data_IF_239698171826
#
_entry.id   IF_239698171826
#
_cell.length_a   1.000
_cell.length_b   1.000
_cell.length_c   1.000
_cell.angle_alpha   90.00
_cell.angle_beta   90.00
_cell.angle_gamma   90.00
#
_symmetry.space_group_name_H-M   'P 1'
#
loop_
_entity.id
_entity.type
_entity.pdbx_description
1 polymer ?
#
# COMPACT_ATOMS: atom_id res chain seq x y z
N UNK A 1 -7.18 6.25 21.83
CA UNK A 1 -6.14 5.63 20.52
C UNK A 1 -6.40 6.46 18.79
N UNK A 2 -5.33 7.06 18.72
CA UNK A 2 -5.75 8.01 17.54
C UNK A 2 -6.57 7.07 16.44
N UNK A 3 -7.28 7.95 15.66
CA UNK A 3 -8.08 6.75 14.77
C UNK A 3 -6.99 6.82 13.53
N UNK A 4 -6.30 7.50 13.49
CA UNK A 4 -4.60 6.98 12.43
C UNK A 4 -4.47 5.73 12.28
N UNK A 5 -4.13 4.95 12.98
CA UNK A 5 -4.11 3.15 13.31
C UNK A 5 -5.02 2.82 13.27
N UNK A 6 -6.36 2.94 12.81
CA UNK A 6 -7.45 2.03 12.30
C UNK A 6 -7.79 1.87 10.55
N UNK A 7 -6.70 3.07 10.04
CA UNK A 7 -6.70 2.40 8.30
C UNK A 7 -6.26 1.23 7.94
N UNK A 8 -6.92 0.71 7.06
CA UNK A 8 -6.54 -1.19 6.46
C UNK A 8 -6.82 -1.02 5.29
N UNK A 9 -5.02 -0.93 4.06
CA UNK A 9 -4.80 -0.82 3.16
C UNK A 9 -6.10 -1.52 2.45
N UNK A 10 -6.66 -1.55 1.23
CA UNK A 10 -7.17 -2.23 0.21
C UNK A 10 -6.37 -3.47 -0.48
N UNK A 11 -4.50 -3.49 -0.76
CA UNK A 11 -4.27 -4.32 -1.56
C UNK A 11 -2.61 -3.70 -1.22
N UNK A 12 -1.92 -4.78 -0.84
CA UNK A 12 -0.13 -4.66 -0.85
C UNK A 12 0.65 -5.02 -1.74
N UNK A 13 1.95 -3.74 -2.02
CA UNK A 13 2.60 -4.05 -3.29
C UNK A 13 4.32 -3.91 -2.05
N UNK A 14 5.00 -4.16 -3.08
CA UNK A 14 6.60 -4.33 -2.69
C UNK A 14 7.42 -2.89 -3.25
N UNK A 15 7.92 -2.14 -2.85
CA UNK A 15 9.20 -1.48 -3.00
C UNK A 15 10.39 -1.80 -4.06
N UNK A 16 11.14 -0.98 -4.55
CA UNK A 16 12.23 -1.79 -5.33
C UNK A 16 13.11 -2.35 -3.89
N UNK A 17 13.33 -2.27 -2.86
CA UNK A 17 14.05 -2.56 -1.85
C UNK A 17 13.05 -3.56 -1.25
N UNK A 18 12.01 -3.97 -1.91
CA UNK A 18 11.74 -5.18 -1.55
C UNK A 18 10.67 -5.15 0.39
N UNK A 19 10.32 -3.86 0.67
CA UNK A 19 9.45 -3.22 1.53
C UNK A 19 8.12 -3.38 1.13
N UNK A 20 7.29 -4.07 2.14
CA UNK A 20 5.92 -4.50 1.59
C UNK A 20 4.73 -3.12 2.38
N UNK A 21 4.15 -2.43 1.68
CA UNK A 21 3.60 -1.25 1.69
C UNK A 21 2.13 -1.76 1.17
N UNK A 22 1.15 -0.85 1.87
CA UNK A 22 -0.49 -0.96 1.54
C UNK A 22 -0.55 0.17 0.82
N UNK A 23 -1.99 0.35 0.05
CA UNK A 23 -2.55 1.32 -0.13
C UNK A 23 -4.44 1.44 0.04
N UNK A 24 -4.94 2.74 0.01
CA UNK A 24 -6.48 2.60 0.34
C UNK A 24 -6.78 2.75 -0.81
N UNK A 25 -6.23 3.00 -1.84
CA UNK A 25 -7.02 3.30 -3.37
C UNK A 25 -5.60 3.84 -4.61
N UNK A 26 -6.64 3.02 -5.63
CA UNK A 26 -5.56 3.16 -7.30
C UNK A 26 -6.18 4.21 -7.93
N UNK A 27 -5.42 5.56 -8.91
CA UNK A 27 -6.40 5.94 -9.99
C UNK A 27 -5.23 5.88 -10.86
N UNK A 28 -5.89 6.17 -12.24
CA UNK A 28 -5.01 5.81 -13.79
C UNK A 28 -4.95 7.69 -13.68
N UNK A 29 -3.78 8.10 -14.24
CA UNK A 29 -3.95 9.32 -15.20
C UNK A 29 -3.81 8.99 -16.47
N UNK A 30 -3.96 10.41 -16.97
CA UNK A 30 -4.00 10.63 -18.80
C UNK A 30 -2.76 10.09 -19.26
N UNK A 31 -1.88 9.96 -18.62
CA UNK A 31 -0.04 9.67 -19.01
C UNK A 31 -0.44 7.93 -19.19
N UNK A 32 -1.08 7.52 -18.34
CA UNK A 32 -1.26 6.21 -18.22
C UNK A 32 -0.97 5.67 -17.01
N UNK A 33 0.00 6.85 -16.39
CA UNK A 33 0.71 6.04 -15.12
C UNK A 33 -0.58 5.61 -13.76
N UNK A 34 0.14 5.25 -13.07
CA UNK A 34 -0.85 4.93 -11.91
C UNK A 34 -0.74 5.54 -10.78
N UNK A 35 -1.23 6.16 -9.92
CA UNK A 35 -1.55 6.66 -8.51
C UNK A 35 -1.85 5.77 -7.39
N UNK A 36 -1.11 5.18 -6.39
CA UNK A 36 -1.43 5.00 -5.28
C UNK A 36 -1.58 5.85 -4.26
N UNK A 37 -3.13 6.09 -3.66
CA UNK A 37 -3.23 6.89 -2.68
C UNK A 37 -3.60 5.92 -1.39
N UNK A 38 -3.32 7.39 -0.45
CA UNK A 38 -3.46 6.19 1.26
C UNK A 38 -2.33 5.61 1.67
N UNK A 39 -1.17 5.64 1.62
CA UNK A 39 0.06 4.66 1.15
C UNK A 39 0.42 4.33 3.12
N UNK A 40 -0.04 3.22 3.05
CA UNK A 40 0.43 2.65 4.41
C UNK A 40 1.73 1.77 4.57
N UNK A 41 2.23 1.94 5.35
CA UNK A 41 3.24 0.99 6.10
C UNK A 41 3.33 -0.13 7.48
N UNK A 42 3.18 -1.11 6.84
CA UNK A 42 3.18 -2.12 8.53
C UNK A 42 4.08 -2.01 9.36
N UNK A 43 3.91 -1.85 10.99
CA UNK A 43 4.97 -1.60 11.55
C UNK A 43 5.64 -3.02 12.10
N UNK A 44 6.87 -3.07 11.55
CA UNK A 44 7.53 -4.18 12.05
C UNK A 44 8.58 -3.86 13.60
N UNK A 45 8.71 -5.38 13.78
CA UNK A 45 9.55 -5.50 15.36
C UNK A 45 10.58 -4.19 15.41
N UNK A 46 11.41 -3.67 13.76
CA UNK A 46 12.76 -3.15 13.99
C UNK A 46 11.79 -0.95 14.06
N UNK A 47 10.69 -1.30 13.95
CA UNK A 47 9.97 -0.06 14.17
C UNK A 47 9.65 0.76 15.29
N UNK A 48 9.66 -0.78 16.57
CA UNK A 48 9.52 -0.72 17.79
C UNK A 48 9.95 0.29 19.16
N UNK A 49 11.57 1.12 17.68
CA UNK A 49 12.14 2.00 18.59
C UNK A 49 11.04 3.56 18.57
N UNK A 50 10.67 3.49 17.38
CA UNK A 50 9.72 4.46 16.98
C UNK A 50 7.85 4.30 17.57
N UNK A 51 7.48 3.75 17.90
CA UNK A 51 6.27 2.99 17.99
C UNK A 51 6.02 2.11 19.07
N UNK A 52 5.09 2.50 19.84
CA UNK A 52 4.65 1.31 20.77
C UNK A 52 4.55 0.06 20.33
N UNK A 53 4.80 -0.78 21.33
CA UNK A 53 4.44 -2.39 20.79
C UNK A 53 3.22 -2.57 20.73
N UNK A 54 2.05 -2.20 21.20
CA UNK A 54 0.77 -1.86 20.81
C UNK A 54 0.35 -1.88 19.42
N UNK A 55 1.06 -1.46 18.81
CA UNK A 55 1.19 -0.99 16.62
C UNK A 55 1.73 -2.27 16.28
N UNK A 56 2.42 -3.48 17.16
CA UNK A 56 3.19 -4.25 16.15
C UNK A 56 2.29 -5.10 15.30
N UNK A 57 2.71 -4.58 14.08
CA UNK A 57 1.34 -5.55 12.93
C UNK A 57 0.50 -4.63 12.42
N UNK A 58 0.27 -3.47 12.81
CA UNK A 58 -1.29 -2.79 12.50
C UNK A 58 -0.37 -1.79 11.35
N UNK A 59 -1.17 -1.20 10.33
CA UNK A 59 -0.30 -0.13 9.12
C UNK A 59 -0.58 1.01 9.71
N UNK A 60 0.32 2.12 9.57
CA UNK A 60 0.86 3.19 9.81
C UNK A 60 0.65 4.26 8.99
N UNK A 61 0.09 5.40 8.69
CA UNK A 61 0.36 6.36 7.70
C UNK A 61 1.56 6.51 7.38
N UNK A 62 1.74 6.30 6.21
CA UNK A 62 4.01 6.86 5.66
C UNK A 62 3.56 7.74 4.64
N UNK A 63 2.82 7.57 3.38
CA UNK A 63 2.68 9.01 2.10
C UNK A 63 1.46 8.86 1.93
N UNK A 64 0.83 9.92 1.36
CA UNK A 64 -0.75 10.47 0.92
C UNK A 64 -0.73 9.95 -0.94
N UNK A 65 0.44 9.85 -1.68
CA UNK A 65 0.44 9.09 -3.12
C UNK A 65 2.03 8.49 -2.79
N UNK A 66 2.29 8.02 -4.02
CA UNK A 66 3.20 7.09 -4.98
C UNK A 66 2.71 7.04 -6.29
N UNK A 67 3.36 7.82 -7.29
CA UNK A 67 2.81 7.35 -8.91
C UNK A 67 3.61 6.53 -9.21
N UNK A 68 3.83 5.79 -10.30
CA UNK A 68 4.38 4.26 -10.89
C UNK A 68 3.85 4.72 -12.70
N UNK A 69 4.64 4.36 -13.20
CA UNK A 69 4.98 4.12 -15.18
C UNK A 69 4.37 2.31 -15.01
N UNK A 70 3.54 2.53 -16.23
CA UNK A 70 2.69 1.30 -16.49
C UNK A 70 4.00 0.14 -16.06
N UNK A 71 5.45 0.50 -16.84
CA UNK A 71 6.69 -0.82 -16.63
C UNK A 71 6.81 -0.45 -15.37
N UNK A 72 7.10 0.06 -14.16
CA UNK A 72 6.83 0.20 -12.84
C UNK A 72 6.14 -0.57 -12.02
N UNK A 73 5.03 -0.97 -12.84
CA UNK A 73 4.11 -1.70 -12.07
C UNK A 73 3.68 -3.11 -11.87
N UNK A 74 4.19 -3.36 -13.02
CA UNK A 74 4.60 -4.91 -13.36
C UNK A 74 5.65 -5.38 -12.40
N UNK A 75 6.61 -4.94 -11.70
CA UNK A 75 7.79 -4.80 -10.70
C UNK A 75 6.99 -5.41 -9.58
N UNK A 76 6.21 -5.05 -9.17
CA UNK A 76 5.86 -4.72 -7.69
C UNK A 76 4.89 -5.21 -6.81
N UNK A 77 4.48 -6.81 -7.56
CA UNK A 77 3.55 -7.78 -6.78
C UNK A 77 2.87 -7.20 -5.85
N UNK A 78 1.92 -6.88 -6.74
CA UNK A 78 0.10 -6.33 -5.92
C UNK A 78 -0.64 -7.58 -5.09
N UNK A 79 -1.33 -7.33 -4.04
CA UNK A 79 -2.24 -8.31 -3.91
C UNK A 79 -2.82 -7.80 -2.57
N UNK A 80 -3.98 -8.91 -3.36
CA UNK A 80 -5.77 -7.81 -2.77
C UNK A 80 -5.16 -8.53 -0.79
N UNK A 81 -5.50 -7.15 0.52
CA UNK A 81 -4.88 -7.41 1.52
C UNK A 81 -6.30 -8.77 2.09
N UNK A 82 -7.46 -8.88 1.38
CA UNK A 82 -8.27 -9.70 2.36
C UNK A 82 -7.80 -11.49 2.34
N UNK A 83 -7.46 -11.67 0.81
CA UNK A 83 -7.46 -13.07 -0.08
C UNK A 83 -5.74 -13.39 0.11
N UNK A 84 -5.20 -12.28 -0.25
CA UNK A 84 -3.80 -12.46 -0.55
C UNK A 84 -3.25 -13.04 -2.33
N UNK A 85 -4.78 -12.80 -2.50
CA UNK A 85 -4.64 -12.93 -4.65
C UNK A 85 -3.86 -11.81 -4.92
N UNK A 86 -3.25 -12.00 -6.17
CA UNK A 86 -2.35 -11.33 -7.20
C UNK A 86 -3.55 -10.15 -7.73
N UNK A 87 -3.05 -8.99 -7.74
CA UNK A 87 -3.50 -8.34 -8.83
C UNK A 87 -2.58 -7.78 -9.82
N UNK A 88 -3.39 -7.23 -11.15
CA UNK A 88 -2.61 -6.73 -11.94
C UNK A 88 -3.13 -5.35 -12.20
N UNK A 89 -2.73 -4.30 -13.01
CA UNK A 89 -3.39 -3.21 -13.03
C UNK A 89 -4.65 -2.93 -13.33
N UNK A 90 -5.54 -4.01 -13.84
CA UNK A 90 -7.09 -3.20 -14.25
C UNK A 90 -7.79 -4.18 -12.55
N UNK A 91 -7.27 -4.71 -11.97
CA UNK A 91 -7.91 -5.46 -10.75
C UNK A 91 -7.56 -4.21 -9.64
N UNK A 92 -6.23 -4.02 -9.62
CA UNK A 92 -5.81 -2.53 -8.73
C UNK A 92 -6.80 -1.38 -8.77
N UNK A 93 -7.30 -0.89 -10.02
CA UNK A 93 -8.25 -0.12 -10.78
C UNK A 93 -9.81 -0.37 -10.05
N UNK A 94 -9.78 -1.26 -9.81
CA UNK A 94 -11.54 -1.88 -9.92
C UNK A 94 -11.59 -2.40 -8.52
N UNK A 95 -10.69 -2.42 -7.54
CA UNK A 95 -11.12 -2.06 -6.09
C UNK A 95 -10.57 -0.62 -5.58
N UNK A 96 -10.34 0.09 -6.06
CA UNK A 96 -10.71 2.18 -5.87
C UNK A 96 -11.85 2.13 -6.32
N UNK A 97 -13.00 1.74 -6.81
CA UNK A 97 -14.22 2.26 -7.29
C UNK A 97 -15.73 2.37 -6.21
#
# INVERSE_FOLDING_TARGET
MSEEFNSVPLFTFKTLTNTELGAESARRTEDGSVVLVGVLKKVTETMLSSYPKTLLGKWTPNRLSVRYSPDDLAGRNFKRLDNGEALDVDGLLSLAG
#
